data_IF_291190072189
#
_entry.id   IF_291190072189
#
_cell.length_a   1.000
_cell.length_b   1.000
_cell.length_c   1.000
_cell.angle_alpha   90.00
_cell.angle_beta   90.00
_cell.angle_gamma   90.00
#
_symmetry.space_group_name_H-M   'P 1'
#
loop_
_entity.id
_entity.type
_entity.pdbx_description
1 polymer ?
2 polymer ?
3 water ?
#
# COMPACT_ATOMS: atom_id res chain seq x y z
N UNK A 4 -31.91 19.28 8.24
CA UNK A 4 -30.49 19.63 7.92
C UNK A 4 -29.52 19.17 9.03
N UNK A 5 -28.50 18.43 8.63
CA UNK A 5 -27.45 18.01 9.54
C UNK A 5 -26.39 19.10 9.64
N UNK A 6 -25.49 18.98 10.61
CA UNK A 6 -24.45 19.96 10.87
C UNK A 6 -23.18 19.76 10.04
N UNK A 7 -22.93 18.52 9.62
CA UNK A 7 -21.73 18.20 8.89
C UNK A 7 -21.83 18.48 7.40
N UNK A 8 -20.68 18.48 6.72
CA UNK A 8 -20.68 18.61 5.26
C UNK A 8 -21.37 17.45 4.55
N UNK A 9 -22.01 17.73 3.42
CA UNK A 9 -22.71 16.72 2.64
C UNK A 9 -21.74 15.74 2.00
N UNK A 10 -22.30 14.73 1.33
CA UNK A 10 -21.49 13.72 0.66
C UNK A 10 -20.54 14.38 -0.35
N UNK A 11 -19.30 13.92 -0.39
CA UNK A 11 -18.27 14.45 -1.30
C UNK A 11 -18.77 14.41 -2.75
N UNK A 12 -18.57 15.52 -3.48
CA UNK A 12 -18.93 15.58 -4.90
C UNK A 12 -18.30 14.40 -5.62
N UNK A 13 -19.08 13.72 -6.47
CA UNK A 13 -18.60 12.59 -7.26
C UNK A 13 -18.14 11.38 -6.42
N UNK A 14 -18.76 11.21 -5.25
CA UNK A 14 -18.49 10.07 -4.36
C UNK A 14 -18.55 8.72 -5.09
N UNK A 15 -19.69 8.42 -5.76
CA UNK A 15 -19.76 7.14 -6.47
C UNK A 15 -18.62 6.95 -7.47
N UNK A 16 -18.35 7.96 -8.28
CA UNK A 16 -17.31 7.86 -9.30
C UNK A 16 -15.94 7.72 -8.67
N UNK A 17 -15.71 8.47 -7.60
CA UNK A 17 -14.43 8.47 -6.91
C UNK A 17 -14.17 7.09 -6.28
N UNK A 18 -15.18 6.51 -5.64
CA UNK A 18 -15.00 5.20 -5.00
C UNK A 18 -14.74 4.13 -6.07
N UNK A 19 -15.48 4.17 -7.17
CA UNK A 19 -15.32 3.17 -8.20
C UNK A 19 -13.90 3.27 -8.84
N UNK A 20 -13.46 4.49 -9.14
CA UNK A 20 -12.13 4.70 -9.74
C UNK A 20 -11.01 4.34 -8.79
N UNK A 21 -11.18 4.57 -7.49
CA UNK A 21 -10.20 4.10 -6.49
C UNK A 21 -10.10 2.57 -6.46
N UNK A 22 -11.25 1.91 -6.57
CA UNK A 22 -11.30 0.46 -6.56
C UNK A 22 -10.60 -0.13 -7.79
N UNK A 23 -10.82 0.49 -8.94
CA UNK A 23 -10.22 0.09 -10.22
C UNK A 23 -8.68 0.26 -10.14
N UNK A 24 -8.24 1.41 -9.66
CA UNK A 24 -6.82 1.68 -9.46
C UNK A 24 -6.14 0.70 -8.47
N UNK A 25 -6.75 0.49 -7.30
CA UNK A 25 -6.17 -0.40 -6.28
C UNK A 25 -6.06 -1.85 -6.77
N UNK A 26 -7.13 -2.34 -7.40
CA UNK A 26 -7.15 -3.73 -7.87
C UNK A 26 -6.24 -3.99 -9.09
N UNK A 27 -5.89 -2.91 -9.80
CA UNK A 27 -4.88 -2.94 -10.88
C UNK A 27 -3.49 -3.02 -10.27
N UNK A 28 -3.22 -2.23 -9.23
CA UNK A 28 -1.92 -2.25 -8.55
C UNK A 28 -1.63 -3.59 -7.87
N UNK A 29 -2.63 -4.17 -7.21
CA UNK A 29 -2.40 -5.33 -6.35
C UNK A 29 -2.89 -6.63 -6.99
N UNK A 30 -1.96 -7.48 -7.46
CA UNK A 30 -2.40 -8.65 -8.23
C UNK A 30 -3.27 -9.63 -7.43
N UNK A 31 -3.03 -9.72 -6.12
CA UNK A 31 -3.89 -10.54 -5.26
C UNK A 31 -5.33 -10.04 -5.16
N UNK A 32 -5.61 -8.78 -5.54
CA UNK A 32 -6.98 -8.23 -5.52
C UNK A 32 -7.62 -8.05 -6.91
N UNK A 33 -7.03 -8.58 -7.97
CA UNK A 33 -7.58 -8.35 -9.32
C UNK A 33 -8.84 -9.19 -9.59
N UNK A 34 -9.12 -10.17 -8.73
CA UNK A 34 -10.41 -10.85 -8.70
C UNK A 34 -11.61 -9.93 -8.37
N UNK A 35 -11.36 -8.90 -7.57
CA UNK A 35 -12.41 -8.06 -7.01
C UNK A 35 -13.24 -7.37 -8.11
N UNK A 36 -14.55 -7.50 -8.01
CA UNK A 36 -15.49 -6.86 -8.94
C UNK A 36 -15.86 -5.51 -8.35
N UNK A 37 -15.38 -4.43 -8.98
CA UNK A 37 -15.50 -3.11 -8.40
C UNK A 37 -16.94 -2.56 -8.41
N UNK A 38 -17.74 -2.95 -9.39
CA UNK A 38 -19.17 -2.63 -9.37
C UNK A 38 -19.86 -3.26 -8.14
N UNK A 39 -19.53 -4.50 -7.83
CA UNK A 39 -20.14 -5.20 -6.69
C UNK A 39 -19.72 -4.55 -5.38
N UNK A 40 -18.47 -4.12 -5.31
CA UNK A 40 -17.95 -3.42 -4.14
C UNK A 40 -18.76 -2.13 -3.91
N UNK A 41 -18.93 -1.36 -4.99
CA UNK A 41 -19.71 -0.14 -4.90
C UNK A 41 -21.16 -0.43 -4.46
N UNK A 42 -21.82 -1.40 -5.08
CA UNK A 42 -23.18 -1.78 -4.71
C UNK A 42 -23.30 -2.11 -3.22
N UNK A 43 -22.36 -2.91 -2.73
CA UNK A 43 -22.31 -3.27 -1.31
C UNK A 43 -22.08 -2.05 -0.40
N UNK A 44 -21.26 -1.09 -0.86
CA UNK A 44 -20.92 0.11 -0.10
C UNK A 44 -22.17 0.96 0.01
N UNK A 45 -22.75 1.27 -1.15
CA UNK A 45 -23.97 2.02 -1.27
C UNK A 45 -25.13 1.37 -0.48
N UNK A 46 -25.22 0.04 -0.55
CA UNK A 46 -26.24 -0.69 0.20
C UNK A 46 -26.15 -0.56 1.72
N UNK A 47 -24.97 -0.25 2.25
CA UNK A 47 -24.82 -0.03 3.69
C UNK A 47 -25.58 1.19 4.23
N UNK A 48 -25.76 2.23 3.41
CA UNK A 48 -26.30 3.50 3.94
C UNK A 48 -27.45 4.15 3.15
N UNK A 49 -27.72 3.71 1.93
CA UNK A 49 -28.81 4.26 1.12
C UNK A 49 -30.15 3.83 1.74
N UNK A 50 -31.16 4.70 1.65
CA UNK A 50 -32.50 4.45 2.19
C UNK A 50 -32.51 4.15 3.69
N UNK A 51 -31.53 4.69 4.40
CA UNK A 51 -31.43 4.50 5.83
C UNK A 51 -31.26 5.86 6.51
N UNK A 52 -31.87 6.00 7.68
CA UNK A 52 -31.64 7.14 8.52
C UNK A 52 -30.17 7.13 8.91
N UNK A 53 -29.46 8.23 8.64
CA UNK A 53 -28.01 8.24 8.85
C UNK A 53 -27.53 8.39 10.29
N UNK A 54 -28.41 8.32 11.27
CA UNK A 54 -28.07 8.12 12.68
C UNK A 54 -28.41 6.71 13.15
N UNK A 55 -28.81 5.85 12.23
CA UNK A 55 -29.20 4.49 12.57
C UNK A 55 -28.32 3.41 11.91
N UNK A 56 -27.05 3.71 11.66
CA UNK A 56 -26.16 2.77 10.94
C UNK A 56 -25.41 1.91 11.95
N UNK A 57 -25.24 0.64 11.63
CA UNK A 57 -24.52 -0.30 12.50
C UNK A 57 -23.46 -1.05 11.71
N UNK A 58 -22.57 -1.75 12.42
CA UNK A 58 -21.53 -2.56 11.76
C UNK A 58 -22.14 -3.60 10.80
N UNK A 59 -23.30 -4.16 11.16
CA UNK A 59 -24.03 -5.10 10.30
C UNK A 59 -24.32 -4.58 8.91
N UNK A 60 -24.68 -3.30 8.81
CA UNK A 60 -24.91 -2.67 7.51
C UNK A 60 -23.71 -2.77 6.55
N UNK A 61 -22.50 -2.79 7.10
CA UNK A 61 -21.28 -2.86 6.31
C UNK A 61 -20.73 -4.27 6.06
N UNK A 62 -21.44 -5.31 6.53
CA UNK A 62 -20.93 -6.69 6.39
C UNK A 62 -20.73 -7.16 4.94
N UNK A 63 -21.70 -6.92 4.06
CA UNK A 63 -21.48 -7.25 2.65
C UNK A 63 -20.24 -6.59 2.03
N UNK A 64 -20.00 -5.32 2.35
CA UNK A 64 -18.80 -4.63 1.93
C UNK A 64 -17.52 -5.26 2.50
N UNK A 65 -17.54 -5.64 3.77
CA UNK A 65 -16.37 -6.27 4.39
C UNK A 65 -16.06 -7.59 3.72
N UNK A 66 -17.08 -8.37 3.41
CA UNK A 66 -16.87 -9.63 2.70
C UNK A 66 -16.18 -9.41 1.34
N UNK A 67 -16.74 -8.53 0.53
CA UNK A 67 -16.16 -8.24 -0.79
C UNK A 67 -14.79 -7.58 -0.72
N UNK A 68 -14.56 -6.75 0.30
CA UNK A 68 -13.31 -6.00 0.41
C UNK A 68 -12.24 -6.63 1.27
N UNK A 69 -12.53 -7.80 1.83
CA UNK A 69 -11.61 -8.55 2.69
C UNK A 69 -10.29 -8.77 1.98
N UNK A 70 -9.22 -8.79 2.76
CA UNK A 70 -7.87 -8.78 2.22
C UNK A 70 -6.94 -9.37 3.25
N UNK A 71 -6.00 -10.19 2.83
CA UNK A 71 -5.01 -10.74 3.74
C UNK A 71 -3.84 -9.79 3.69
N UNK A 72 -3.62 -9.10 4.79
CA UNK A 72 -2.45 -8.27 5.00
C UNK A 72 -1.50 -9.12 5.82
N UNK A 73 -0.20 -9.14 5.46
CA UNK A 73 0.77 -9.81 6.34
C UNK A 73 0.68 -9.21 7.74
N UNK A 74 0.22 -10.00 8.68
CA UNK A 74 -0.16 -9.51 10.01
C UNK A 74 0.98 -8.90 10.82
N UNK A 75 2.23 -9.24 10.46
CA UNK A 75 3.43 -8.64 11.08
C UNK A 75 3.95 -7.35 10.43
N UNK A 76 3.19 -6.76 9.49
CA UNK A 76 3.61 -5.55 8.74
C UNK A 76 2.63 -4.38 8.90
N UNK A 77 1.97 -4.29 10.04
CA UNK A 77 0.90 -3.34 10.23
C UNK A 77 1.42 -2.11 10.96
N UNK A 78 1.10 -0.94 10.42
CA UNK A 78 1.39 0.33 11.05
C UNK A 78 0.10 1.04 11.42
N UNK A 79 -0.11 1.18 12.73
CA UNK A 79 -1.18 2.04 13.26
C UNK A 79 -0.65 3.47 13.42
N UNK A 80 -1.55 4.43 13.51
CA UNK A 80 -1.14 5.83 13.72
C UNK A 80 -2.25 6.61 14.40
N UNK A 81 -1.87 7.69 15.07
CA UNK A 81 -2.81 8.54 15.77
C UNK A 81 -2.35 9.97 15.62
N UNK A 82 -3.19 10.82 15.02
CA UNK A 82 -2.92 12.25 14.81
C UNK A 82 -1.62 12.56 14.04
N UNK A 83 -1.18 11.66 13.17
CA UNK A 83 0.05 11.88 12.39
C UNK A 83 -0.04 11.15 11.02
N UNK A 84 -1.15 11.41 10.35
CA UNK A 84 -1.53 10.73 9.10
C UNK A 84 -0.49 10.93 8.01
N UNK A 85 -0.22 12.21 7.76
CA UNK A 85 0.85 12.71 6.89
C UNK A 85 2.10 11.81 6.87
N UNK A 86 2.79 11.73 7.99
CA UNK A 86 4.06 11.05 8.04
C UNK A 86 3.89 9.51 7.97
N UNK A 87 2.79 9.01 8.53
CA UNK A 87 2.51 7.59 8.50
C UNK A 87 2.44 7.09 7.05
N UNK A 88 1.73 7.84 6.21
CA UNK A 88 1.58 7.49 4.80
C UNK A 88 2.81 7.76 3.96
N UNK A 89 3.59 8.77 4.33
CA UNK A 89 4.90 8.95 3.72
C UNK A 89 5.81 7.76 4.01
N UNK A 90 5.72 7.23 5.23
CA UNK A 90 6.51 6.07 5.59
C UNK A 90 6.14 4.86 4.74
N UNK A 91 4.86 4.54 4.65
CA UNK A 91 4.41 3.37 3.87
C UNK A 91 4.50 3.58 2.36
N UNK A 92 4.49 4.85 1.92
CA UNK A 92 4.83 5.17 0.53
C UNK A 92 6.23 4.66 0.14
N UNK A 93 7.17 4.64 1.10
CA UNK A 93 8.55 4.16 0.88
C UNK A 93 8.71 2.69 1.28
N UNK A 94 8.27 2.37 2.50
CA UNK A 94 8.34 1.03 3.05
C UNK A 94 7.08 0.28 2.59
N UNK A 95 7.12 -0.21 1.37
CA UNK A 95 5.91 -0.70 0.71
C UNK A 95 5.46 -2.12 1.09
N UNK A 96 6.24 -2.82 1.90
CA UNK A 96 5.73 -4.07 2.48
C UNK A 96 4.87 -3.83 3.72
N UNK A 97 4.75 -2.58 4.16
CA UNK A 97 3.93 -2.23 5.29
C UNK A 97 2.64 -1.53 4.90
N UNK A 98 1.64 -1.70 5.75
CA UNK A 98 0.30 -1.23 5.52
C UNK A 98 -0.24 -0.50 6.74
N UNK A 99 -0.69 0.73 6.50
CA UNK A 99 -1.68 1.36 7.37
C UNK A 99 -3.05 0.95 6.88
N UNK A 100 -4.06 1.31 7.68
CA UNK A 100 -5.45 1.03 7.32
C UNK A 100 -5.85 1.60 5.95
N UNK A 101 -5.30 2.76 5.61
CA UNK A 101 -5.66 3.47 4.37
C UNK A 101 -4.87 2.92 3.17
N UNK A 102 -3.93 2.01 3.45
CA UNK A 102 -3.26 1.22 2.42
C UNK A 102 -3.97 -0.10 2.08
N UNK A 103 -5.04 -0.44 2.80
CA UNK A 103 -5.88 -1.59 2.47
C UNK A 103 -6.92 -1.09 1.48
N UNK A 104 -7.56 -2.02 0.76
CA UNK A 104 -8.55 -1.65 -0.25
C UNK A 104 -9.66 -0.79 0.35
N UNK A 105 -10.24 -1.26 1.44
CA UNK A 105 -11.42 -0.61 2.00
C UNK A 105 -11.02 0.75 2.55
N UNK A 106 -9.89 0.82 3.24
CA UNK A 106 -9.36 2.07 3.74
C UNK A 106 -8.99 3.03 2.63
N UNK A 107 -8.42 2.50 1.55
CA UNK A 107 -8.05 3.35 0.39
C UNK A 107 -9.28 3.96 -0.29
N UNK A 108 -10.34 3.17 -0.44
CA UNK A 108 -11.59 3.63 -1.03
C UNK A 108 -12.24 4.80 -0.30
N UNK A 109 -12.17 4.78 1.05
CA UNK A 109 -12.95 5.73 1.85
C UNK A 109 -12.18 6.94 2.33
N UNK A 110 -10.86 6.89 2.29
CA UNK A 110 -9.99 7.92 2.91
C UNK A 110 -10.36 9.31 2.41
N UNK A 111 -10.55 10.24 3.35
CA UNK A 111 -10.90 11.65 3.09
C UNK A 111 -12.27 11.90 2.48
N UNK A 112 -13.13 10.90 2.41
CA UNK A 112 -14.49 11.11 1.87
C UNK A 112 -15.50 11.18 3.01
N UNK A 113 -16.63 11.80 2.71
CA UNK A 113 -17.82 11.78 3.56
C UNK A 113 -18.97 11.30 2.71
N UNK A 114 -19.93 10.65 3.35
CA UNK A 114 -21.11 10.17 2.67
C UNK A 114 -22.23 9.91 3.67
N UNK A 115 -23.46 10.04 3.17
CA UNK A 115 -24.65 9.59 3.87
C UNK A 115 -25.83 9.56 2.90
N UNK A 116 -26.90 8.89 3.33
CA UNK A 116 -28.15 8.83 2.59
C UNK A 116 -29.26 9.39 3.44
N UNK A 117 -30.50 9.01 3.13
CA UNK A 117 -31.65 9.47 3.91
C UNK A 117 -32.73 8.41 3.94
N UNK A 118 -33.56 8.49 4.97
CA UNK A 118 -34.62 7.53 5.21
C UNK A 118 -35.66 7.51 4.09
N UNK A 119 -36.07 8.68 3.62
CA UNK A 119 -37.20 8.81 2.67
C UNK A 119 -36.97 8.18 1.30
N UNK A 120 -35.72 8.23 0.81
CA UNK A 120 -35.45 7.97 -0.59
C UNK A 120 -34.22 7.11 -0.80
N UNK A 121 -33.95 6.80 -2.07
CA UNK A 121 -32.77 6.02 -2.45
C UNK A 121 -31.64 6.92 -2.94
N UNK A 122 -31.62 8.18 -2.52
CA UNK A 122 -30.66 9.16 -3.03
C UNK A 122 -29.52 9.39 -2.05
N UNK A 123 -28.37 9.71 -2.60
CA UNK A 123 -27.24 10.13 -1.79
C UNK A 123 -27.49 11.58 -1.35
N UNK A 124 -27.21 11.89 -0.09
CA UNK A 124 -27.39 13.25 0.41
C UNK A 124 -26.11 14.08 0.22
N UNK A 125 -26.13 14.93 -0.79
CA UNK A 125 -25.00 15.84 -1.09
C UNK A 125 -25.08 17.17 -0.33
N UNK A 126 -26.17 17.38 0.42
CA UNK A 126 -26.45 18.65 1.10
C UNK A 126 -25.76 18.69 2.47
N UNK A 127 -26.03 17.69 3.30
CA UNK A 127 -25.42 17.60 4.63
C UNK A 127 -25.41 16.14 5.12
N UNK A 128 -24.52 15.88 6.07
CA UNK A 128 -24.42 14.59 6.73
C UNK A 128 -24.21 14.78 8.23
N UNK A 129 -24.61 13.79 9.04
CA UNK A 129 -24.44 14.02 10.48
C UNK A 129 -22.99 14.22 10.90
N UNK A 130 -22.76 15.23 11.73
CA UNK A 130 -21.50 15.37 12.45
C UNK A 130 -21.54 14.42 13.66
N UNK A 131 -20.44 13.72 13.89
CA UNK A 131 -20.37 12.73 14.96
C UNK A 131 -20.65 13.33 16.35
N UNK A 132 -20.18 14.55 16.59
CA UNK A 132 -20.26 15.18 17.90
C UNK A 132 -21.60 15.93 18.09
N UNK A 133 -21.98 16.71 17.09
CA UNK A 133 -23.18 17.57 17.18
C UNK A 133 -24.48 16.87 16.85
N UNK A 134 -24.44 15.88 15.95
CA UNK A 134 -25.66 15.15 15.52
C UNK A 134 -25.79 13.74 16.12
N UNK A 135 -24.95 12.80 15.67
CA UNK A 135 -25.01 11.43 16.14
C UNK A 135 -23.74 10.65 15.77
N UNK A 136 -23.31 9.79 16.66
CA UNK A 136 -22.13 8.99 16.40
C UNK A 136 -22.39 7.77 15.49
N UNK A 137 -23.63 7.29 15.34
CA UNK A 137 -23.90 6.12 14.47
C UNK A 137 -24.29 6.50 13.05
N UNK A 138 -23.38 7.22 12.43
CA UNK A 138 -23.56 7.74 11.09
C UNK A 138 -22.71 6.92 10.11
N UNK A 139 -23.01 6.99 8.80
CA UNK A 139 -22.34 6.11 7.85
C UNK A 139 -20.81 6.15 7.88
N UNK A 140 -20.22 7.34 8.03
CA UNK A 140 -18.77 7.49 8.02
C UNK A 140 -18.14 6.94 9.31
N UNK A 141 -18.62 7.35 10.48
CA UNK A 141 -17.99 6.94 11.73
C UNK A 141 -18.12 5.41 11.91
N UNK A 142 -19.28 4.87 11.54
CA UNK A 142 -19.52 3.45 11.66
C UNK A 142 -18.66 2.65 10.70
N UNK A 143 -18.47 3.16 9.48
CA UNK A 143 -17.51 2.56 8.56
C UNK A 143 -16.10 2.46 9.17
N UNK A 144 -15.59 3.58 9.69
CA UNK A 144 -14.23 3.61 10.21
C UNK A 144 -14.05 2.75 11.47
N UNK A 145 -15.07 2.72 12.33
CA UNK A 145 -15.09 1.85 13.49
C UNK A 145 -15.03 0.36 13.10
N UNK A 146 -15.82 -0.04 12.10
CA UNK A 146 -15.84 -1.42 11.63
C UNK A 146 -14.50 -1.85 10.99
N UNK A 147 -13.98 -1.07 10.03
CA UNK A 147 -12.76 -1.46 9.33
C UNK A 147 -11.53 -1.39 10.23
N UNK A 148 -11.49 -0.44 11.15
CA UNK A 148 -10.31 -0.35 12.02
C UNK A 148 -10.28 -1.43 13.11
N UNK A 149 -11.45 -1.87 13.59
CA UNK A 149 -11.52 -3.02 14.50
C UNK A 149 -10.97 -4.28 13.80
N UNK A 150 -11.45 -4.56 12.59
CA UNK A 150 -11.00 -5.75 11.84
C UNK A 150 -9.50 -5.77 11.51
N UNK A 151 -9.01 -4.60 11.13
CA UNK A 151 -7.59 -4.36 10.88
C UNK A 151 -6.75 -4.63 12.16
N UNK A 152 -7.16 -4.07 13.27
CA UNK A 152 -6.48 -4.33 14.54
C UNK A 152 -6.58 -5.81 14.94
N UNK A 153 -7.73 -6.43 14.74
CA UNK A 153 -7.89 -7.88 15.02
C UNK A 153 -7.00 -8.77 14.16
N UNK A 154 -6.66 -8.29 12.97
CA UNK A 154 -5.81 -9.02 12.03
C UNK A 154 -4.33 -9.00 12.38
N UNK A 155 -3.89 -8.04 13.20
CA UNK A 155 -2.48 -7.82 13.45
C UNK A 155 -1.84 -8.91 14.30
N UNK A 156 -0.53 -9.09 14.14
CA UNK A 156 0.22 -10.11 14.89
C UNK A 156 1.68 -9.73 15.06
N UNK A 157 2.39 -10.50 15.88
CA UNK A 157 3.81 -10.31 16.20
C UNK A 157 4.07 -8.93 16.84
N UNK A 158 4.87 -8.06 16.20
CA UNK A 158 5.07 -6.69 16.64
C UNK A 158 4.17 -5.82 15.78
N UNK A 159 3.24 -5.11 16.44
CA UNK A 159 2.41 -4.12 15.80
C UNK A 159 3.05 -2.79 16.13
N UNK A 160 3.11 -1.89 15.16
CA UNK A 160 3.72 -0.58 15.35
C UNK A 160 2.66 0.53 15.33
N UNK A 161 2.86 1.56 16.14
CA UNK A 161 1.99 2.75 16.13
C UNK A 161 2.84 4.02 16.09
N UNK A 162 2.58 4.86 15.09
CA UNK A 162 3.19 6.17 15.02
C UNK A 162 2.35 7.18 15.83
N UNK A 163 3.05 7.97 16.66
CA UNK A 163 2.44 9.01 17.50
C UNK A 163 3.20 10.33 17.34
N UNK A 164 2.47 11.44 17.54
CA UNK A 164 2.99 12.79 17.33
C UNK A 164 3.54 13.35 18.65
N UNK A 165 4.86 13.40 18.75
CA UNK A 165 5.56 13.97 19.89
C UNK A 165 5.38 15.46 20.18
N UNK A 166 4.87 16.24 19.22
CA UNK A 166 4.60 17.68 19.40
C UNK A 166 3.23 18.03 20.01
N UNK A 167 2.36 17.03 20.19
CA UNK A 167 1.02 17.27 20.75
C UNK A 167 1.11 17.40 22.27
N UNK A 168 0.11 18.04 22.87
CA UNK A 168 -0.03 18.13 24.33
C UNK A 168 -0.33 16.77 24.99
N UNK A 169 -1.03 15.90 24.28
CA UNK A 169 -1.17 14.48 24.65
C UNK A 169 -0.62 13.67 23.48
N UNK A 170 0.56 13.07 23.67
CA UNK A 170 1.19 12.28 22.62
C UNK A 170 0.28 11.08 22.30
N UNK A 171 -0.15 10.38 23.34
CA UNK A 171 -1.21 9.36 23.24
C UNK A 171 -2.48 9.95 23.83
N UNK A 172 -3.59 9.79 23.11
CA UNK A 172 -4.90 10.26 23.54
C UNK A 172 -5.85 9.08 23.57
N UNK A 173 -6.37 8.80 24.77
CA UNK A 173 -7.35 7.73 25.00
C UNK A 173 -8.64 7.89 24.15
N UNK A 174 -9.03 9.13 23.85
CA UNK A 174 -10.28 9.37 23.13
C UNK A 174 -10.18 9.27 21.59
N UNK A 175 -9.03 8.88 21.05
CA UNK A 175 -8.86 8.71 19.61
C UNK A 175 -9.27 7.30 19.16
N UNK A 176 -9.34 7.10 17.83
CA UNK A 176 -9.61 5.77 17.25
C UNK A 176 -8.60 4.74 17.75
N UNK A 177 -7.33 5.13 17.76
CA UNK A 177 -6.28 4.29 18.28
C UNK A 177 -6.51 3.95 19.76
N UNK A 178 -6.78 4.98 20.56
CA UNK A 178 -6.85 4.85 22.01
C UNK A 178 -8.12 4.24 22.59
N UNK A 179 -9.19 4.21 21.81
CA UNK A 179 -10.46 3.66 22.25
C UNK A 179 -10.93 2.44 21.47
N UNK A 180 -10.37 2.15 20.31
CA UNK A 180 -10.81 1.02 19.50
C UNK A 180 -9.66 0.06 19.20
N UNK A 181 -8.63 0.54 18.49
CA UNK A 181 -7.59 -0.35 18.00
C UNK A 181 -6.83 -1.02 19.16
N UNK A 182 -6.59 -0.27 20.22
CA UNK A 182 -5.78 -0.74 21.35
C UNK A 182 -6.50 -1.87 22.11
N UNK A 183 -7.83 -1.85 22.12
CA UNK A 183 -8.62 -2.91 22.74
C UNK A 183 -8.95 -4.08 21.82
N UNK A 184 -8.52 -4.00 20.56
CA UNK A 184 -8.83 -5.03 19.58
C UNK A 184 -7.63 -5.80 19.04
N UNK A 185 -6.45 -5.44 19.52
CA UNK A 185 -5.25 -6.24 19.33
C UNK A 185 -5.47 -7.51 20.14
N UNK A 186 -5.18 -8.66 19.56
CA UNK A 186 -5.42 -9.93 20.25
C UNK A 186 -4.12 -10.42 20.88
N UNK A 187 -4.08 -10.60 22.23
CA UNK A 187 -2.90 -11.13 22.97
C UNK A 187 -2.32 -12.43 22.42
N UNK A 188 -3.15 -13.29 21.87
CA UNK A 188 -2.66 -14.48 21.16
C UNK A 188 -1.68 -14.00 20.08
N UNK A 189 -2.22 -13.29 19.09
CA UNK A 189 -1.50 -12.96 17.87
C UNK A 189 -0.36 -11.98 18.10
N UNK A 190 -0.59 -11.02 19.00
CA UNK A 190 0.26 -9.86 19.14
C UNK A 190 1.08 -10.02 20.38
N UNK A 191 2.39 -10.09 20.19
CA UNK A 191 3.31 -10.19 21.31
C UNK A 191 3.60 -8.80 21.84
N UNK A 192 3.79 -7.82 20.93
CA UNK A 192 4.31 -6.51 21.31
C UNK A 192 3.69 -5.35 20.51
N UNK A 193 3.38 -4.27 21.22
CA UNK A 193 3.06 -2.99 20.60
C UNK A 193 4.23 -2.03 20.75
N UNK A 194 4.82 -1.64 19.61
CA UNK A 194 5.93 -0.69 19.58
C UNK A 194 5.46 0.68 19.09
N UNK A 195 5.58 1.67 19.97
CA UNK A 195 5.26 3.06 19.66
C UNK A 195 6.47 3.76 19.07
N UNK A 196 6.27 4.47 17.96
CA UNK A 196 7.29 5.35 17.37
C UNK A 196 6.87 6.79 17.63
N UNK A 197 7.54 7.46 18.56
CA UNK A 197 7.21 8.84 18.91
C UNK A 197 7.97 9.79 18.00
N UNK A 198 7.25 10.52 17.16
CA UNK A 198 7.86 11.41 16.17
C UNK A 198 8.12 12.77 16.79
N UNK A 199 9.37 13.23 16.75
CA UNK A 199 9.71 14.56 17.27
C UNK A 199 9.53 15.65 16.22
N UNK A 200 9.22 16.85 16.68
CA UNK A 200 9.01 18.02 15.82
C UNK A 200 9.78 19.22 16.35
N UNK A 205 15.98 18.25 21.65
CA UNK A 205 14.96 17.22 21.69
C UNK A 205 15.40 16.02 22.55
N UNK A 206 14.52 15.63 23.46
CA UNK A 206 14.82 14.68 24.53
C UNK A 206 13.86 13.52 24.52
N UNK A 207 14.32 12.39 25.03
CA UNK A 207 13.54 11.16 25.14
C UNK A 207 12.09 11.43 25.63
N UNK A 208 11.08 11.00 24.86
CA UNK A 208 9.66 11.23 25.20
C UNK A 208 8.93 9.96 25.69
N UNK A 209 9.66 8.87 25.83
CA UNK A 209 9.06 7.59 26.19
C UNK A 209 8.65 7.47 27.67
N UNK A 210 8.98 8.47 28.50
CA UNK A 210 8.44 8.55 29.85
C UNK A 210 7.36 9.60 29.99
N UNK A 211 6.88 10.16 28.88
CA UNK A 211 5.73 11.08 28.91
C UNK A 211 4.55 10.42 29.63
N UNK A 212 3.85 11.17 30.49
CA UNK A 212 2.70 10.59 31.21
C UNK A 212 1.70 9.83 30.34
N UNK A 213 1.38 10.35 29.16
CA UNK A 213 0.43 9.66 28.27
C UNK A 213 1.01 8.36 27.68
N UNK A 214 2.31 8.32 27.43
CA UNK A 214 2.97 7.08 26.99
C UNK A 214 2.93 6.04 28.12
N UNK A 215 3.10 6.48 29.36
CA UNK A 215 2.97 5.61 30.53
C UNK A 215 1.54 5.07 30.65
N UNK A 216 0.55 5.87 30.28
CA UNK A 216 -0.87 5.45 30.25
C UNK A 216 -1.10 4.41 29.14
N UNK A 217 -0.54 4.65 27.96
CA UNK A 217 -0.60 3.65 26.89
C UNK A 217 0.03 2.32 27.32
N UNK A 218 1.22 2.38 27.92
CA UNK A 218 1.92 1.21 28.42
C UNK A 218 1.06 0.41 29.40
N UNK A 219 0.41 1.13 30.31
CA UNK A 219 -0.48 0.55 31.30
C UNK A 219 -1.64 -0.23 30.65
N UNK A 220 -2.28 0.37 29.64
CA UNK A 220 -3.37 -0.27 28.91
C UNK A 220 -2.88 -1.55 28.24
N UNK A 221 -1.80 -1.41 27.47
CA UNK A 221 -1.19 -2.53 26.76
C UNK A 221 -0.81 -3.69 27.69
N UNK A 222 -0.11 -3.39 28.79
CA UNK A 222 0.32 -4.40 29.78
C UNK A 222 -0.86 -5.10 30.42
N UNK A 223 -1.87 -4.32 30.80
CA UNK A 223 -3.09 -4.88 31.37
C UNK A 223 -3.77 -5.84 30.40
N UNK A 224 -3.64 -5.62 29.09
CA UNK A 224 -4.14 -6.56 28.08
C UNK A 224 -3.19 -7.72 27.74
N UNK A 225 -2.11 -7.91 28.52
CA UNK A 225 -1.12 -8.98 28.30
C UNK A 225 -0.38 -8.96 26.97
N UNK A 226 -0.03 -7.74 26.55
CA UNK A 226 0.80 -7.50 25.39
C UNK A 226 1.98 -6.69 25.91
N UNK A 227 3.16 -6.94 25.34
CA UNK A 227 4.37 -6.23 25.74
C UNK A 227 4.38 -4.84 25.09
N UNK A 228 4.99 -3.87 25.76
CA UNK A 228 5.06 -2.52 25.25
C UNK A 228 6.51 -2.10 25.09
N UNK A 229 6.77 -1.38 24.00
CA UNK A 229 8.06 -0.86 23.67
C UNK A 229 7.88 0.51 23.01
N UNK A 230 8.83 1.40 23.25
CA UNK A 230 8.72 2.79 22.79
C UNK A 230 10.06 3.25 22.23
N UNK A 231 10.01 3.93 21.10
CA UNK A 231 11.18 4.42 20.40
C UNK A 231 10.95 5.85 20.01
N UNK A 232 11.98 6.68 20.15
CA UNK A 232 11.98 8.04 19.64
C UNK A 232 12.47 8.06 18.21
N UNK A 233 11.75 8.77 17.34
CA UNK A 233 12.29 9.17 16.05
C UNK A 233 12.65 10.65 16.23
N UNK A 234 13.89 10.91 16.60
CA UNK A 234 14.34 12.30 16.86
C UNK A 234 14.39 13.20 15.61
N UNK A 235 14.69 12.64 14.45
CA UNK A 235 14.76 13.42 13.21
C UNK A 235 14.04 12.68 12.07
N UNK A 236 12.72 12.98 11.88
CA UNK A 236 11.85 12.33 10.89
C UNK A 236 12.40 12.32 9.45
N UNK A 237 13.01 13.42 9.01
CA UNK A 237 13.62 13.48 7.68
C UNK A 237 14.68 12.38 7.53
N UNK A 238 15.63 12.37 8.44
CA UNK A 238 16.69 11.37 8.40
C UNK A 238 16.11 9.96 8.43
N UNK A 239 15.08 9.76 9.26
CA UNK A 239 14.39 8.49 9.32
C UNK A 239 13.83 8.02 7.95
N UNK A 240 13.09 8.88 7.26
CA UNK A 240 12.55 8.53 5.93
C UNK A 240 13.64 8.34 4.87
N UNK A 241 14.67 9.19 4.91
CA UNK A 241 15.84 9.05 4.03
C UNK A 241 16.50 7.70 4.21
N UNK A 242 16.70 7.30 5.47
CA UNK A 242 17.36 6.04 5.79
C UNK A 242 16.52 4.80 5.49
N UNK A 243 15.20 4.92 5.53
CA UNK A 243 14.32 3.82 5.09
C UNK A 243 14.41 3.66 3.57
N UNK A 244 14.50 4.78 2.86
CA UNK A 244 14.58 4.81 1.38
C UNK A 244 15.88 4.19 0.91
N UNK A 245 17.00 4.65 1.47
CA UNK A 245 18.34 4.10 1.18
C UNK A 245 19.08 3.75 2.47
N UNK A 246 19.03 2.48 2.91
CA UNK A 246 19.71 2.08 4.15
C UNK A 246 21.24 2.19 4.21
N UNK A 247 21.94 2.15 3.07
CA UNK A 247 23.42 2.14 3.07
C UNK A 247 24.04 3.47 3.52
N UNK A 251 24.25 6.19 6.37
CA UNK A 251 23.41 7.14 7.11
C UNK A 251 23.05 6.59 8.48
N UNK B 1 17.98 6.75 -5.98
CA UNK B 1 18.95 6.24 -6.98
C UNK B 1 19.30 4.79 -6.66
N UNK B 2 19.34 3.94 -7.68
CA UNK B 2 19.51 2.51 -7.50
C UNK B 2 20.63 1.99 -8.45
N UNK B 3 21.47 1.07 -7.95
CA UNK B 3 22.59 0.51 -8.71
C UNK B 3 22.11 -0.82 -9.20
N UNK B 4 22.23 -1.08 -10.50
CA UNK B 4 21.68 -2.30 -11.10
C UNK B 4 22.80 -3.21 -11.62
N UNK B 5 22.61 -4.53 -11.45
CA UNK B 5 23.61 -5.49 -11.91
C UNK B 5 22.95 -6.74 -12.52
N UNK B 6 23.07 -6.89 -13.85
CA UNK B 6 22.50 -8.02 -14.60
C UNK B 6 23.42 -9.21 -14.55
N UNK B 7 22.85 -10.40 -14.74
CA UNK B 7 23.61 -11.62 -15.03
C UNK B 7 22.69 -12.64 -15.69
N UNK B 8 23.23 -13.81 -16.03
CA UNK B 8 22.46 -14.91 -16.58
C UNK B 8 22.47 -14.98 -18.09
N UNK B 9 23.12 -14.01 -18.74
CA UNK B 9 23.35 -14.10 -20.20
C UNK B 9 24.22 -15.29 -20.54
N UNK B 10 24.33 -15.59 -21.83
CA UNK B 10 25.15 -16.73 -22.27
C UNK B 10 25.01 -17.06 -23.74
N UNK B 11 25.67 -18.15 -24.12
CA UNK B 11 25.57 -18.73 -25.46
C UNK B 11 24.61 -19.90 -25.37
N UNK B 12 23.51 -19.85 -26.12
CA UNK B 12 22.55 -20.96 -26.18
C UNK B 12 22.10 -21.27 -27.60
N UNK B 13 21.59 -22.49 -27.80
CA UNK B 13 21.06 -22.92 -29.10
C UNK B 13 19.68 -22.32 -29.29
N UNK B 14 19.33 -22.04 -30.55
CA UNK B 14 17.97 -21.61 -30.88
C UNK B 14 16.95 -22.63 -30.37
N UNK B 15 15.84 -22.13 -29.83
CA UNK B 15 14.80 -22.96 -29.23
C UNK B 15 14.96 -23.22 -27.74
N UNK B 16 16.15 -22.95 -27.19
CA UNK B 16 16.42 -23.22 -25.77
C UNK B 16 16.04 -22.01 -24.90
N UNK B 17 16.28 -22.13 -23.59
CA UNK B 17 15.95 -21.10 -22.61
C UNK B 17 17.17 -20.52 -21.90
N UNK B 18 17.03 -19.27 -21.45
CA UNK B 18 17.94 -18.63 -20.50
C UNK B 18 17.07 -17.78 -19.60
N UNK B 19 17.47 -17.69 -18.33
CA UNK B 19 16.82 -16.81 -17.36
C UNK B 19 17.80 -15.70 -16.97
N UNK B 20 17.45 -14.45 -17.28
CA UNK B 20 18.26 -13.32 -16.83
C UNK B 20 17.79 -12.84 -15.45
N UNK B 21 18.74 -12.34 -14.66
CA UNK B 21 18.49 -11.72 -13.37
C UNK B 21 19.13 -10.34 -13.32
N UNK B 22 18.57 -9.48 -12.50
CA UNK B 22 19.16 -8.18 -12.23
C UNK B 22 18.91 -7.84 -10.77
N UNK B 23 19.99 -7.67 -10.02
CA UNK B 23 19.94 -7.29 -8.60
C UNK B 23 20.15 -5.78 -8.46
N UNK B 24 19.32 -5.15 -7.62
CA UNK B 24 19.44 -3.73 -7.31
C UNK B 24 19.99 -3.52 -5.90
N UNK B 25 20.71 -2.42 -5.70
CA UNK B 25 21.16 -1.99 -4.37
C UNK B 25 21.05 -0.48 -4.31
N UNK B 26 21.26 0.09 -3.12
CA UNK B 26 20.97 1.50 -2.87
C UNK B 26 19.52 1.66 -2.42
N UNK B 27 18.75 2.49 -3.12
CA UNK B 27 17.35 2.73 -2.77
C UNK B 27 16.52 1.45 -2.85
N UNK B 28 15.42 1.43 -2.11
CA UNK B 28 14.55 0.26 -1.98
C UNK B 28 14.05 -0.17 -3.35
N UNK B 29 14.25 -1.46 -3.66
CA UNK B 29 13.84 -2.05 -4.95
C UNK B 29 12.36 -1.91 -5.22
N UNK B 30 11.55 -2.03 -4.16
CA UNK B 30 10.11 -1.97 -4.27
C UNK B 30 9.55 -0.56 -4.53
N UNK B 31 10.42 0.44 -4.58
CA UNK B 31 10.05 1.78 -5.07
C UNK B 31 10.17 1.95 -6.59
N UNK B 32 10.64 0.93 -7.31
CA UNK B 32 10.96 1.08 -8.74
C UNK B 32 10.18 0.14 -9.65
N UNK B 33 9.64 0.71 -10.73
CA UNK B 33 9.25 -0.05 -11.90
C UNK B 33 10.53 -0.52 -12.61
N UNK B 34 10.59 -1.80 -12.98
CA UNK B 34 11.79 -2.37 -13.60
C UNK B 34 11.54 -2.71 -15.07
N UNK B 35 12.56 -2.51 -15.90
CA UNK B 35 12.46 -2.77 -17.34
C UNK B 35 13.67 -3.51 -17.87
N UNK B 36 13.43 -4.40 -18.83
CA UNK B 36 14.49 -5.02 -19.60
C UNK B 36 14.47 -4.42 -21.00
N UNK B 37 15.65 -4.02 -21.48
CA UNK B 37 15.88 -3.56 -22.84
C UNK B 37 16.98 -4.40 -23.46
N UNK B 38 17.12 -4.31 -24.77
CA UNK B 38 18.19 -5.00 -25.44
C UNK B 38 18.68 -4.19 -26.62
N UNK B 39 19.95 -4.40 -26.97
CA UNK B 39 20.58 -3.75 -28.11
C UNK B 39 21.41 -4.80 -28.83
N UNK B 40 21.00 -5.12 -30.06
CA UNK B 40 21.77 -5.99 -30.95
C UNK B 40 22.90 -5.17 -31.54
N UNK B 41 23.98 -5.83 -32.03
CA UNK B 41 25.14 -5.07 -32.53
C UNK B 41 24.78 -4.23 -33.75
N UNK B 42 25.21 -2.96 -33.74
CA UNK B 42 24.91 -2.02 -34.81
C UNK B 42 23.44 -1.62 -34.99
N UNK B 43 22.61 -1.91 -33.99
CA UNK B 43 21.18 -1.59 -34.01
C UNK B 43 20.86 -0.72 -32.80
N UNK B 44 19.65 -0.17 -32.77
CA UNK B 44 19.24 0.72 -31.68
C UNK B 44 18.64 -0.05 -30.48
N UNK B 45 18.78 0.52 -29.29
CA UNK B 45 18.27 -0.10 -28.08
C UNK B 45 16.75 -0.20 -28.18
N UNK B 46 16.18 -1.34 -27.78
CA UNK B 46 14.73 -1.52 -27.79
C UNK B 46 14.21 -2.13 -26.51
N UNK B 47 12.96 -1.76 -26.21
CA UNK B 47 12.21 -2.21 -25.06
C UNK B 47 11.83 -3.68 -25.20
N UNK B 48 11.95 -4.44 -24.12
CA UNK B 48 11.60 -5.87 -24.14
C UNK B 48 10.44 -6.18 -23.19
N UNK B 49 10.60 -5.81 -21.92
CA UNK B 49 9.56 -6.05 -20.94
C UNK B 49 9.70 -5.10 -19.76
N UNK B 50 8.58 -4.85 -19.07
CA UNK B 50 8.58 -4.05 -17.85
C UNK B 50 7.56 -4.57 -16.83
N UNK B 51 7.77 -4.21 -15.58
CA UNK B 51 6.93 -4.65 -14.47
C UNK B 51 6.84 -3.56 -13.38
N UNK B 52 5.63 -3.31 -12.90
CA UNK B 52 5.41 -2.36 -11.80
C UNK B 52 6.02 -2.87 -10.50
N UNK B 53 6.15 -2.00 -9.51
CA UNK B 53 6.72 -2.37 -8.20
C UNK B 53 6.01 -3.56 -7.57
N UNK B 54 4.68 -3.57 -7.71
CA UNK B 54 3.78 -4.53 -7.11
C UNK B 54 3.56 -5.79 -7.94
N UNK B 55 4.20 -5.88 -9.12
CA UNK B 55 3.90 -6.91 -10.12
C UNK B 55 2.44 -6.88 -10.63
N UNK B 56 1.72 -5.79 -10.39
CA UNK B 56 0.33 -5.68 -10.80
C UNK B 56 0.20 -5.43 -12.27
N UNK B 57 1.21 -4.79 -12.85
CA UNK B 57 1.20 -4.41 -14.25
C UNK B 57 2.50 -4.86 -14.94
N UNK B 58 2.35 -5.50 -16.09
CA UNK B 58 3.47 -5.81 -16.97
C UNK B 58 3.20 -5.26 -18.37
N UNK B 59 4.28 -5.05 -19.12
CA UNK B 59 4.23 -4.66 -20.53
C UNK B 59 5.29 -5.46 -21.28
N UNK B 60 4.99 -5.84 -22.53
CA UNK B 60 5.89 -6.64 -23.35
C UNK B 60 5.98 -6.09 -24.76
N UNK B 61 7.19 -6.15 -25.34
CA UNK B 61 7.38 -6.02 -26.79
C UNK B 61 6.58 -7.12 -27.49
N UNK B 62 5.86 -6.74 -28.55
CA UNK B 62 4.99 -7.67 -29.28
C UNK B 62 5.69 -9.00 -29.65
N UNK B 63 6.86 -8.88 -30.26
CA UNK B 63 7.62 -10.03 -30.74
C UNK B 63 8.16 -10.99 -29.66
N UNK B 64 8.06 -10.62 -28.37
CA UNK B 64 8.44 -11.54 -27.27
C UNK B 64 7.28 -12.11 -26.44
N UNK B 65 6.04 -11.69 -26.72
CA UNK B 65 4.86 -12.19 -25.97
C UNK B 65 4.69 -13.69 -26.13
N UNK B 66 4.44 -14.39 -25.03
CA UNK B 66 4.29 -15.84 -25.03
C UNK B 66 5.61 -16.60 -25.15
N UNK B 67 6.72 -15.87 -25.09
CA UNK B 67 8.06 -16.47 -25.07
C UNK B 67 8.81 -16.00 -23.84
N UNK B 68 8.76 -14.71 -23.54
CA UNK B 68 9.47 -14.13 -22.39
C UNK B 68 8.47 -13.80 -21.27
N UNK B 69 8.89 -13.98 -20.02
CA UNK B 69 8.08 -13.57 -18.85
C UNK B 69 8.93 -12.72 -17.91
N UNK B 70 8.45 -11.52 -17.59
CA UNK B 70 9.08 -10.70 -16.56
C UNK B 70 8.45 -10.97 -15.21
N UNK B 71 9.26 -10.94 -14.16
CA UNK B 71 8.81 -11.09 -12.79
C UNK B 71 9.84 -10.47 -11.86
N UNK B 72 9.51 -10.43 -10.58
CA UNK B 72 10.41 -9.85 -9.59
C UNK B 72 10.18 -10.43 -8.21
N UNK B 73 11.20 -10.26 -7.37
CA UNK B 73 11.13 -10.61 -5.96
C UNK B 73 11.74 -9.44 -5.20
N UNK B 74 10.87 -8.62 -4.61
CA UNK B 74 11.31 -7.40 -3.94
C UNK B 74 12.11 -7.62 -2.69
N UNK B 75 11.80 -8.66 -1.92
CA UNK B 75 12.61 -9.01 -0.75
C UNK B 75 14.06 -9.37 -1.13
N UNK B 76 14.27 -9.91 -2.34
CA UNK B 76 15.65 -10.17 -2.84
C UNK B 76 16.18 -9.08 -3.76
N UNK B 77 15.45 -7.97 -3.87
CA UNK B 77 15.86 -6.86 -4.73
C UNK B 77 16.22 -7.32 -6.16
N UNK B 78 15.46 -8.27 -6.70
CA UNK B 78 15.80 -8.90 -7.96
C UNK B 78 14.63 -8.91 -8.95
N UNK B 79 14.95 -8.69 -10.21
CA UNK B 79 14.00 -8.80 -11.31
C UNK B 79 14.53 -9.84 -12.28
N UNK B 80 13.60 -10.60 -12.86
CA UNK B 80 13.94 -11.72 -13.73
C UNK B 80 13.32 -11.54 -15.11
N UNK B 81 14.03 -12.08 -16.12
CA UNK B 81 13.48 -12.24 -17.44
C UNK B 81 13.70 -13.68 -17.88
N UNK B 82 12.63 -14.47 -17.83
CA UNK B 82 12.67 -15.86 -18.27
C UNK B 82 12.44 -15.86 -19.77
N UNK B 83 13.46 -16.23 -20.54
CA UNK B 83 13.40 -16.20 -22.01
C UNK B 83 13.35 -17.60 -22.58
N UNK B 84 12.18 -18.00 -23.08
CA UNK B 84 11.98 -19.31 -23.68
C UNK B 84 11.91 -19.21 -25.18
N UNK B 85 12.09 -20.37 -25.83
CA UNK B 85 12.01 -20.50 -27.30
C UNK B 85 12.84 -19.43 -28.00
N UNK B 86 14.08 -19.27 -27.54
CA UNK B 86 14.94 -18.22 -28.05
C UNK B 86 15.22 -18.40 -29.55
N UNK B 87 15.30 -17.28 -30.25
CA UNK B 87 15.58 -17.23 -31.67
C UNK B 87 16.90 -16.51 -31.89
N UNK B 88 17.55 -16.73 -33.05
CA UNK B 88 18.80 -16.00 -33.37
C UNK B 88 18.63 -14.46 -33.26
N UNK B 89 17.48 -13.95 -33.69
CA UNK B 89 17.17 -12.51 -33.57
C UNK B 89 17.02 -11.97 -32.12
N UNK B 90 17.02 -12.85 -31.12
CA UNK B 90 17.11 -12.44 -29.71
C UNK B 90 18.53 -12.17 -29.25
N UNK B 91 19.52 -12.33 -30.13
CA UNK B 91 20.91 -12.05 -29.82
C UNK B 91 21.09 -10.56 -29.54
N UNK B 92 21.66 -10.23 -28.38
CA UNK B 92 21.82 -8.84 -27.97
C UNK B 92 22.47 -8.78 -26.60
N UNK B 93 22.91 -7.58 -26.21
CA UNK B 93 23.22 -7.27 -24.82
C UNK B 93 21.88 -6.90 -24.18
N UNK B 94 21.53 -7.52 -23.07
CA UNK B 94 20.27 -7.21 -22.38
C UNK B 94 20.57 -6.32 -21.19
N UNK B 95 19.83 -5.21 -21.11
CA UNK B 95 20.04 -4.20 -20.08
C UNK B 95 18.82 -4.12 -19.19
N UNK B 96 19.10 -4.00 -17.91
CA UNK B 96 18.12 -3.84 -16.86
C UNK B 96 18.07 -2.34 -16.52
N UNK B 97 16.86 -1.81 -16.35
CA UNK B 97 16.66 -0.39 -16.01
C UNK B 97 15.58 -0.17 -14.96
N UNK B 98 15.67 0.94 -14.25
CA UNK B 98 14.71 1.29 -13.19
C UNK B 98 14.19 2.72 -13.33
N UNK B 99 12.98 2.92 -12.84
CA UNK B 99 12.29 4.20 -12.88
C UNK B 99 11.47 4.29 -11.59
N UNK B 100 11.62 5.38 -10.84
CA UNK B 100 10.83 5.59 -9.64
C UNK B 100 9.35 5.58 -9.99
N UNK B 101 8.56 4.87 -9.19
CA UNK B 101 7.13 4.72 -9.41
C UNK B 101 6.42 4.92 -8.07
N UNK B 102 5.36 5.76 -8.03
CA UNK B 102 4.59 5.86 -6.78
C UNK B 102 3.97 4.53 -6.35
N UNK B 103 3.72 4.37 -5.05
CA UNK B 103 3.00 3.22 -4.56
C UNK B 103 1.65 3.08 -5.27
N UNK B 104 0.92 4.19 -5.37
CA UNK B 104 -0.38 4.25 -6.01
C UNK B 104 -0.25 4.92 -7.38
N UNK B 105 0.30 4.16 -8.32
CA UNK B 105 0.51 4.61 -9.71
C UNK B 105 -0.76 4.47 -10.56
N UNK B 106 -0.88 5.29 -11.61
CA UNK B 106 -1.88 5.08 -12.68
C UNK B 106 -1.25 4.14 -13.70
N UNK B 107 -1.96 3.11 -14.13
CA UNK B 107 -1.37 2.14 -15.07
C UNK B 107 -1.05 2.75 -16.44
N UNK B 108 -1.83 3.77 -16.83
CA UNK B 108 -1.56 4.58 -18.01
C UNK B 108 -0.13 5.08 -18.09
N UNK B 109 0.39 5.59 -16.98
CA UNK B 109 1.75 6.16 -16.93
C UNK B 109 2.90 5.16 -17.18
N UNK B 110 2.61 3.86 -17.06
CA UNK B 110 3.52 2.77 -17.45
C UNK B 110 3.98 2.77 -18.93
N UNK B 111 3.27 3.46 -19.82
CA UNK B 111 3.66 3.53 -21.23
C UNK B 111 4.71 4.60 -21.53
N UNK B 112 4.77 5.64 -20.70
CA UNK B 112 5.62 6.81 -20.99
C UNK B 112 6.89 6.96 -20.16
N UNK B 113 7.28 5.90 -19.46
CA UNK B 113 8.49 5.94 -18.61
C UNK B 113 9.80 6.08 -19.42
N UNK B 114 10.55 7.14 -19.10
CA UNK B 114 11.95 7.27 -19.42
C UNK B 114 12.68 6.66 -18.21
N UNK B 115 13.42 5.57 -18.42
CA UNK B 115 14.13 4.88 -17.34
C UNK B 115 15.50 5.51 -17.14
N UNK B 116 15.83 5.90 -15.90
CA UNK B 116 17.05 6.70 -15.62
C UNK B 116 18.12 6.02 -14.76
N UNK B 117 17.95 4.75 -14.42
CA UNK B 117 18.99 3.96 -13.77
C UNK B 117 19.22 2.75 -14.66
N UNK B 118 20.49 2.46 -15.01
CA UNK B 118 20.82 1.41 -15.97
C UNK B 118 21.92 0.52 -15.44
N UNK B 119 21.82 -0.77 -15.72
CA UNK B 119 22.91 -1.72 -15.45
C UNK B 119 23.88 -1.74 -16.63
N UNK B 120 24.94 -2.52 -16.52
CA UNK B 120 25.99 -2.54 -17.57
C UNK B 120 25.71 -3.54 -18.69
N UNK B 121 24.82 -4.50 -18.44
CA UNK B 121 24.28 -5.40 -19.45
C UNK B 121 24.78 -6.83 -19.30
N UNK B 122 24.06 -7.77 -19.91
CA UNK B 122 24.50 -9.17 -19.99
C UNK B 122 24.35 -9.66 -21.43
N UNK B 123 25.40 -10.30 -21.95
CA UNK B 123 25.44 -10.72 -23.34
C UNK B 123 24.69 -12.01 -23.54
N UNK B 124 23.73 -11.97 -24.45
CA UNK B 124 22.99 -13.14 -24.90
C UNK B 124 23.30 -13.38 -26.37
N UNK B 125 23.79 -14.59 -26.66
CA UNK B 125 24.01 -15.03 -28.02
C UNK B 125 23.23 -16.31 -28.24
N UNK B 126 22.41 -16.30 -29.30
CA UNK B 126 21.60 -17.46 -29.68
C UNK B 126 22.14 -17.93 -31.02
N UNK B 127 22.54 -19.20 -31.08
CA UNK B 127 23.14 -19.79 -32.28
C UNK B 127 22.18 -20.76 -32.96
N UNK B 128 22.56 -21.25 -34.14
CA UNK B 128 21.79 -22.28 -34.83
C UNK B 128 22.65 -23.04 -35.85
#
# INVERSE_FOLDING_TARGET
WRQTWSGPGTTKRFPETVLARCVKYTEIHPEMRHVDCQSVWDAFKGAFISKHPCDITEEDYQPLMKLGTQTVPCNKILLWSRIKDLAHQFTQVQRDMFTLEDTLLGYLADDLTWCGEFDTSKINYQSCPDWRKDCSNNPVSVFWKTVSRRFAEAACDVVHVMLDGSRSKIFDKDSTFGSVEVHNLQPEKVQTLEAWVIHGGREDSRDLCQDPTIKELESIISKRNIQFSCKNIYRPDKFLQCVKNPEDSSCTSEI
DVQLQESGGGLVQAGHSLRLSCVGSGSRFDNYAMGWFRQAPGKEREFVAAISWSSGTTRYLDTVKGRFTISRDNAKSTVYLQMNSLKPEDTAVYYCAARYQPRYYDSGDMDGYEYDNWGQGTQVTVSSEPKTPKPQPAAAHHHHHHGAAEQKLISEEDLNGAA
#
